data_IF_094066857858
#
_entry.id   IF_094066857858
#
_cell.length_a   1.000
_cell.length_b   1.000
_cell.length_c   1.000
_cell.angle_alpha   90.00
_cell.angle_beta   90.00
_cell.angle_gamma   90.00
#
_symmetry.space_group_name_H-M   'P 1'
#
loop_
_entity.id
_entity.type
_entity.pdbx_description
1 polymer ?
#
# COMPACT_ATOMS: atom_id res chain seq x y z
N UNK A 1 18.32 -32.63 3.01
CA UNK A 1 18.40 -31.50 3.66
C UNK A 1 19.00 -30.61 3.88
N UNK A 2 18.40 -29.28 3.06
CA UNK A 2 18.90 -27.83 2.82
C UNK A 2 18.60 -26.77 4.61
N UNK A 3 19.60 -26.87 5.36
CA UNK A 3 19.57 -26.28 7.06
C UNK A 3 18.75 -25.08 5.93
N UNK A 4 17.72 -24.66 7.16
CA UNK A 4 17.32 -23.10 7.08
C UNK A 4 15.54 -23.02 7.33
N UNK A 5 14.75 -23.38 6.49
CA UNK A 5 13.45 -23.35 6.60
C UNK A 5 12.75 -24.68 6.59
N UNK A 6 12.08 -25.12 7.44
CA UNK A 6 10.91 -25.90 7.53
C UNK A 6 9.44 -25.74 6.91
N UNK A 7 9.49 -25.84 5.72
CA UNK A 7 7.49 -25.40 5.04
C UNK A 7 6.77 -26.81 5.43
N UNK A 8 5.22 -26.11 5.63
CA UNK A 8 4.83 -27.46 5.57
C UNK A 8 4.42 -28.41 4.50
N UNK A 9 4.56 -29.81 4.53
CA UNK A 9 4.02 -30.50 3.66
C UNK A 9 2.48 -30.47 3.13
N UNK A 10 2.01 -29.75 3.71
CA UNK A 10 0.60 -29.18 3.32
C UNK A 10 0.78 -28.58 1.97
N UNK A 11 2.18 -27.67 1.77
CA UNK A 11 2.76 -26.66 0.51
C UNK A 11 3.44 -27.27 -0.66
N UNK A 12 3.56 -28.69 -0.43
CA UNK A 12 4.66 -29.26 -1.53
C UNK A 12 4.20 -29.29 -2.73
N UNK A 13 2.93 -29.08 -3.16
CA UNK A 13 2.69 -29.24 -4.28
C UNK A 13 2.39 -27.79 -5.26
N UNK A 14 1.88 -26.69 -4.42
CA UNK A 14 1.46 -25.84 -4.77
C UNK A 14 2.77 -24.48 -4.61
N UNK A 15 3.56 -25.14 -3.71
CA UNK A 15 4.85 -23.86 -3.31
C UNK A 15 6.07 -24.13 -4.77
N UNK A 16 6.20 -23.15 -5.30
CA UNK A 16 7.48 -22.82 -6.33
C UNK A 16 8.73 -22.50 -5.31
N UNK A 17 9.22 -23.89 -4.87
CA UNK A 17 10.92 -23.67 -4.17
C UNK A 17 11.80 -22.34 -4.97
N UNK A 18 11.55 -20.89 -4.08
CA UNK A 18 13.07 -20.17 -4.89
C UNK A 18 13.93 -20.43 -4.11
N UNK A 19 15.13 -20.88 -4.45
CA UNK A 19 16.36 -21.25 -3.74
C UNK A 19 16.77 -19.80 -3.34
N UNK A 20 17.55 -19.87 -2.04
CA UNK A 20 17.89 -18.72 -1.42
C UNK A 20 16.96 -17.70 -1.69
N UNK A 21 16.01 -17.75 -1.60
CA UNK A 21 15.13 -16.39 -1.17
C UNK A 21 15.24 -15.76 0.29
N UNK A 22 15.87 -16.46 1.15
CA UNK A 22 16.36 -15.05 2.64
C UNK A 22 17.87 -15.41 2.46
N UNK A 23 18.58 -15.40 1.56
CA UNK A 23 19.90 -14.95 1.39
C UNK A 23 20.43 -13.68 1.50
N UNK A 24 19.61 -12.65 1.83
CA UNK A 24 19.26 -11.15 2.22
C UNK A 24 19.27 -10.70 2.84
N UNK A 25 19.48 -9.23 3.06
CA UNK A 25 19.51 -8.45 4.52
C UNK A 25 18.09 -8.13 4.07
N UNK A 26 17.22 -7.79 5.57
CA UNK A 26 15.76 -7.46 5.69
C UNK A 26 16.15 -6.38 4.86
N UNK A 27 15.23 -5.12 4.11
CA UNK A 27 15.34 -3.85 3.63
C UNK A 27 15.23 -2.20 4.84
N UNK A 28 14.78 -3.67 6.04
CA UNK A 28 13.71 -2.64 6.83
C UNK A 28 14.93 -1.88 7.60
N UNK A 29 15.47 -3.09 8.41
CA UNK A 29 16.48 -3.30 9.82
C UNK A 29 17.87 -3.65 9.14
N UNK A 30 18.11 -4.04 8.03
CA UNK A 30 18.85 -4.24 7.77
C UNK A 30 20.04 -5.59 8.26
N UNK A 31 19.31 -6.18 8.74
CA UNK A 31 19.24 -7.72 9.69
C UNK A 31 18.89 -8.59 8.84
N UNK A 32 20.43 -10.02 8.56
CA UNK A 32 20.51 -10.53 7.29
C UNK A 32 19.42 -12.00 8.06
N UNK A 33 18.83 -12.02 6.82
CA UNK A 33 17.22 -12.99 7.35
C UNK A 33 17.56 -14.05 7.54
N UNK A 34 18.33 -15.12 7.09
CA UNK A 34 18.40 -16.29 7.15
C UNK A 34 19.26 -16.60 9.03
N UNK A 35 20.01 -15.67 9.03
CA UNK A 35 21.07 -15.90 10.29
C UNK A 35 19.68 -15.60 11.92
N UNK A 36 19.10 -15.11 11.58
CA UNK A 36 18.34 -14.29 12.54
C UNK A 36 16.86 -15.43 12.90
N UNK A 37 16.73 -15.11 14.26
CA UNK A 37 15.77 -15.99 14.94
C UNK A 37 14.57 -15.22 15.22
N UNK A 38 14.42 -13.82 13.91
CA UNK A 38 12.64 -13.37 13.61
C UNK A 38 12.26 -14.05 13.22
N UNK A 39 10.74 -13.85 13.19
CA UNK A 39 9.73 -14.40 12.68
C UNK A 39 9.84 -13.38 10.91
N UNK A 40 10.09 -14.32 9.66
CA UNK A 40 9.97 -13.52 8.09
C UNK A 40 8.60 -13.93 7.67
N UNK A 41 8.55 -13.07 6.41
CA UNK A 41 7.25 -13.09 6.06
C UNK A 41 7.59 -12.93 4.20
N UNK A 42 7.08 -13.62 3.47
CA UNK A 42 6.89 -12.81 1.88
C UNK A 42 5.92 -12.15 1.22
N UNK A 43 5.82 -11.30 1.03
CA UNK A 43 5.29 -10.44 1.01
C UNK A 43 4.94 -10.51 -0.43
N UNK A 44 3.41 -9.64 -1.14
CA UNK A 44 2.59 -10.16 -2.45
C UNK A 44 3.11 -10.21 -3.42
N UNK A 45 4.34 -9.47 -3.92
CA UNK A 45 5.04 -9.50 -4.68
C UNK A 45 6.44 -10.47 -4.79
N UNK A 46 6.58 -11.34 -3.81
CA UNK A 46 7.75 -12.16 -3.65
C UNK A 46 9.21 -11.89 -2.79
N UNK A 47 9.07 -10.49 -2.42
CA UNK A 47 10.31 -10.39 -1.62
C UNK A 47 9.69 -10.80 0.02
N UNK A 48 11.06 -10.90 0.68
CA UNK A 48 10.99 -11.44 1.96
C UNK A 48 11.58 -10.34 2.93
N UNK A 49 10.65 -10.17 3.90
CA UNK A 49 10.91 -9.06 5.39
C UNK A 49 10.87 -9.49 6.79
N UNK A 50 11.52 -9.28 7.56
CA UNK A 50 10.55 -9.61 8.91
C UNK A 50 9.42 -9.42 9.34
N UNK A 51 8.86 -10.05 9.70
CA UNK A 51 7.40 -9.91 10.07
C UNK A 51 6.68 -8.77 10.96
N UNK A 52 8.47 -8.51 11.81
CA UNK A 52 8.19 -7.38 12.83
C UNK A 52 8.36 -6.01 12.17
N UNK A 53 9.31 -6.17 11.16
CA UNK A 53 9.50 -5.25 10.11
C UNK A 53 8.12 -4.84 9.28
N UNK A 54 7.42 -5.49 8.61
CA UNK A 54 6.20 -5.41 8.19
C UNK A 54 5.04 -4.47 9.09
N UNK A 55 5.01 -5.18 10.74
CA UNK A 55 4.34 -4.56 11.05
C UNK A 55 4.81 -2.89 12.05
N UNK A 56 5.78 -2.31 11.70
CA UNK A 56 6.65 -1.61 12.32
C UNK A 56 6.16 -0.35 10.51
N UNK A 57 6.32 -0.97 9.26
CA UNK A 57 5.95 -0.56 8.12
C UNK A 57 4.45 -0.48 7.92
N UNK A 58 3.35 -1.01 8.73
CA UNK A 58 1.97 -0.50 8.87
C UNK A 58 1.89 0.30 9.74
N UNK A 59 2.23 0.32 10.65
CA UNK A 59 2.48 1.93 12.04
C UNK A 59 2.60 2.67 10.99
N UNK A 60 3.49 2.88 10.66
CA UNK A 60 3.80 4.39 9.30
C UNK A 60 2.97 4.60 8.74
N UNK A 61 2.42 3.53 8.24
CA UNK A 61 1.69 3.92 6.76
C UNK A 61 2.13 3.46 5.44
N UNK A 62 3.07 2.69 5.53
CA UNK A 62 4.03 2.45 4.47
C UNK A 62 3.49 1.08 3.47
N UNK A 63 2.61 1.84 3.18
CA UNK A 63 2.45 0.36 2.34
C UNK A 63 2.95 -0.33 1.01
N UNK A 64 4.59 0.17 0.72
CA UNK A 64 4.82 -0.37 -0.27
C UNK A 64 5.84 -1.18 -0.73
N UNK A 65 6.41 -2.06 -1.25
CA UNK A 65 7.68 -3.02 -0.92
C UNK A 65 9.06 -2.12 -1.42
N UNK A 66 9.93 -2.25 -0.12
CA UNK A 66 10.67 -1.29 0.00
C UNK A 66 11.82 -1.91 -1.34
N UNK A 67 11.90 -3.41 -1.65
CA UNK A 67 12.74 -3.40 -2.87
C UNK A 67 12.39 -2.99 -3.96
N UNK A 68 10.68 -2.99 -4.43
CA UNK A 68 10.31 -3.05 -5.59
C UNK A 68 8.70 -1.99 -5.63
N UNK A 69 8.59 -1.42 -5.16
CA UNK A 69 7.58 -0.02 -4.82
C UNK A 69 5.89 -1.06 -5.04
N UNK A 70 6.16 -2.21 -4.92
CA UNK A 70 4.32 -2.73 -5.81
C UNK A 70 3.60 -3.00 -4.12
N UNK A 71 2.61 -2.28 -4.22
CA UNK A 71 1.88 -2.49 -2.75
C UNK A 71 1.50 -3.64 -2.63
N UNK A 72 1.73 -3.75 -1.07
CA UNK A 72 2.15 -5.47 -0.36
C UNK A 72 0.56 -5.53 0.37
N UNK A 73 -0.04 -5.07 0.41
CA UNK A 73 -1.52 -5.50 0.62
C UNK A 73 -2.83 -4.83 -0.51
N UNK A 74 -3.94 -5.32 -0.44
CA UNK A 74 -4.86 -4.38 -1.12
C UNK A 74 -5.67 -3.21 -1.23
N UNK A 75 -5.39 -2.66 -1.92
CA UNK A 75 -5.85 -0.71 -1.57
C UNK A 75 -6.74 -0.48 -2.15
N UNK A 76 -6.81 -1.50 -3.09
CA UNK A 76 -8.90 -0.76 -3.94
C UNK A 76 -9.81 -0.22 -3.46
N UNK A 77 -9.84 -0.65 -1.66
CA UNK A 77 -10.59 0.27 -1.03
C UNK A 77 -10.44 2.27 -0.57
N UNK A 78 -8.85 1.60 -1.07
CA UNK A 78 -8.48 3.51 -0.71
C UNK A 78 -8.15 4.38 -2.61
N UNK A 79 -7.65 3.26 -3.25
CA UNK A 79 -7.86 3.74 -4.80
C UNK A 79 -9.27 4.42 -5.34
N UNK A 80 -10.55 3.63 -4.58
CA UNK A 80 -11.80 4.04 -4.79
C UNK A 80 -12.32 5.32 -4.21
N UNK A 81 -11.51 5.65 -3.29
CA UNK A 81 -11.91 6.69 -1.92
C UNK A 81 -11.12 7.84 -2.97
N UNK A 82 -9.57 8.00 -3.61
CA UNK A 82 -8.73 8.51 -4.05
C UNK A 82 -9.64 9.35 -5.35
N UNK A 83 -10.39 7.97 -6.24
CA UNK A 83 -10.80 8.18 -7.47
C UNK A 83 -11.88 8.85 -7.18
N UNK A 84 -12.82 9.15 -6.06
CA UNK A 84 -14.02 10.32 -5.71
C UNK A 84 -13.84 11.21 -6.20
N UNK A 85 -14.98 11.57 -7.09
CA UNK A 85 -15.23 13.11 -7.26
C UNK A 85 -15.15 14.12 -6.58
N UNK A 86 -14.35 15.17 -6.82
CA UNK A 86 -14.78 16.49 -5.83
C UNK A 86 -15.91 17.48 -5.44
N UNK A 87 -16.25 17.97 -5.18
CA UNK A 87 -17.44 19.19 -5.28
C UNK A 87 -16.48 20.61 -5.63
N UNK A 88 -16.56 21.05 -6.14
CA UNK A 88 -16.24 22.15 -6.23
C UNK A 88 -16.84 23.54 -6.32
N UNK A 89 -16.57 24.67 -6.03
CA UNK A 89 -17.11 25.99 -6.21
C UNK A 89 -16.35 26.97 -6.65
N UNK A 90 -16.63 27.16 -8.20
CA UNK A 90 -15.70 28.42 -8.96
C UNK A 90 -16.03 29.62 -8.30
N UNK A 91 -14.62 30.74 -8.08
CA UNK A 91 -14.74 31.84 -7.56
C UNK A 91 -15.59 33.05 -8.30
N UNK A 92 -14.70 33.11 -9.64
CA UNK A 92 -14.85 33.17 -10.65
C UNK A 92 -16.63 33.82 -11.30
N UNK A 93 -16.92 32.23 -11.60
CA UNK A 93 -18.68 32.53 -11.89
C UNK A 93 -19.87 32.40 -10.74
N UNK A 94 -19.24 31.46 -9.56
CA UNK A 94 -20.05 30.68 -8.59
C UNK A 94 -20.76 29.77 -8.89
N UNK A 95 -20.59 28.89 -9.89
CA UNK A 95 -20.67 27.70 -10.06
C UNK A 95 -20.22 26.48 -9.43
N UNK A 96 -21.28 26.03 -8.91
CA UNK A 96 -21.05 24.18 -8.07
C UNK A 96 -20.71 23.11 -9.51
N UNK A 97 -19.39 22.66 -9.12
CA UNK A 97 -19.86 21.19 -10.25
C UNK A 97 -18.73 20.57 -9.20
N UNK A 98 -19.06 19.36 -9.68
CA UNK A 98 -18.57 17.86 -9.05
C UNK A 98 -17.10 17.44 -10.74
N UNK A 99 -15.78 17.49 -10.06
CA UNK A 99 -14.77 17.13 -10.92
C UNK A 99 -13.95 15.85 -10.54
N UNK A 100 -13.51 15.18 -11.01
CA UNK A 100 -12.02 14.54 -10.68
C UNK A 100 -11.33 14.93 -10.03
N UNK A 101 -10.64 14.58 -8.83
CA UNK A 101 -9.70 15.27 -8.55
C UNK A 101 -8.38 14.90 -9.40
N UNK A 102 -7.81 16.40 -9.14
CA UNK A 102 -6.72 16.90 -10.04
C UNK A 102 -5.50 17.35 -8.96
N UNK A 103 -4.27 17.06 -8.82
CA UNK A 103 -3.51 17.21 -7.68
C UNK A 103 -2.84 18.53 -7.90
N UNK A 104 -2.81 18.65 -8.93
CA UNK A 104 -2.65 20.22 -9.38
C UNK A 104 -3.56 21.44 -9.17
N UNK A 105 -4.62 21.05 -9.81
CA UNK A 105 -5.62 22.12 -9.79
C UNK A 105 -7.21 21.52 -10.55
N UNK A 106 -8.26 22.23 -9.71
CA UNK A 106 -9.51 21.85 -10.25
C UNK A 106 -10.45 22.57 -11.36
N UNK A 107 -10.57 22.52 -12.67
CA UNK A 107 -11.30 23.40 -13.62
C UNK A 107 -12.50 23.23 -13.27
N UNK A 108 -13.04 24.81 -13.84
CA UNK A 108 -14.51 24.93 -13.31
C UNK A 108 -15.36 24.57 -14.69
N UNK A 109 -15.92 23.76 -15.16
CA UNK A 109 -16.31 23.39 -16.48
C UNK A 109 -17.50 24.52 -16.86
N UNK A 110 -17.77 25.26 -16.30
CA UNK A 110 -18.66 26.52 -17.34
C UNK A 110 -18.06 27.14 -17.72
N UNK A 111 -16.97 28.25 -16.86
CA UNK A 111 -16.16 29.10 -17.03
C UNK A 111 -14.48 28.72 -17.66
N UNK A 112 -13.94 27.51 -17.07
CA UNK A 112 -12.54 26.89 -17.50
C UNK A 112 -11.60 27.54 -16.85
N UNK A 113 -11.52 28.21 -15.99
CA UNK A 113 -10.95 28.70 -14.84
C UNK A 113 -10.57 27.71 -13.90
N UNK A 114 -9.78 27.60 -13.33
CA UNK A 114 -9.29 27.09 -11.88
C UNK A 114 -9.14 27.90 -10.88
N UNK A 115 -9.81 28.98 -10.68
CA UNK A 115 -10.06 29.75 -9.46
C UNK A 115 -11.09 29.15 -8.76
N UNK A 116 -11.03 27.98 -8.17
CA UNK A 116 -12.07 27.38 -7.35
C UNK A 116 -11.72 26.55 -6.25
N UNK A 117 -12.57 26.52 -5.28
CA UNK A 117 -12.22 25.97 -3.79
C UNK A 117 -13.46 24.38 -3.56
N UNK A 118 -13.00 23.36 -2.68
CA UNK A 118 -13.74 22.50 -2.59
C UNK A 118 -14.41 22.49 -1.69
N UNK A 119 -15.66 22.38 -1.80
CA UNK A 119 -17.08 22.83 -0.96
C UNK A 119 -17.34 21.48 0.00
N UNK A 120 -17.21 20.27 -0.49
CA UNK A 120 -17.70 19.43 0.40
C UNK A 120 -16.40 18.87 0.77
N UNK A 121 -16.33 18.49 2.02
CA UNK A 121 -15.19 17.67 2.87
C UNK A 121 -15.14 16.16 2.73
N UNK A 122 -13.96 15.44 2.02
CA UNK A 122 -13.65 14.48 1.97
C UNK A 122 -13.94 13.72 3.45
N UNK A 123 -14.54 13.24 3.65
CA UNK A 123 -15.10 12.53 4.64
C UNK A 123 -13.49 12.67 5.57
N UNK A 124 -13.74 12.23 6.40
CA UNK A 124 -12.94 12.53 7.76
C UNK A 124 -12.32 11.51 7.50
N UNK A 125 -10.64 11.47 7.48
CA UNK A 125 -9.56 10.45 7.03
C UNK A 125 -9.83 9.50 7.96
N UNK A 126 -10.78 8.30 7.31
CA UNK A 126 -11.40 7.17 8.42
C UNK A 126 -9.48 6.05 7.61
N UNK A 127 -9.27 6.20 8.35
CA UNK A 127 -8.00 5.47 8.47
C UNK A 127 -8.48 3.72 8.21
N UNK A 128 -8.39 3.29 6.79
CA UNK A 128 -8.53 2.43 5.99
C UNK A 128 -7.24 1.99 6.29
N UNK A 129 -7.08 1.08 7.53
CA UNK A 129 -5.88 0.58 7.69
C UNK A 129 -6.35 -1.15 6.89
N UNK A 130 -6.17 -1.33 6.09
CA UNK A 130 -5.93 -2.43 5.82
C UNK A 130 -4.81 -3.29 6.26
N UNK A 131 -5.50 -4.00 7.54
CA UNK A 131 -4.48 -4.62 8.37
C UNK A 131 -3.51 -5.92 7.58
N UNK A 132 -2.50 -5.30 6.96
CA UNK A 132 -1.31 -6.02 6.44
C UNK A 132 -2.00 -7.64 6.91
N UNK A 133 -1.74 -7.91 8.16
CA UNK A 133 -1.65 -9.65 8.47
C UNK A 133 -2.92 -10.08 7.99
N UNK A 134 -4.01 -9.50 8.20
CA UNK A 134 -5.31 -10.45 7.88
C UNK A 134 -5.05 -10.84 6.53
N UNK A 135 -4.18 -10.54 5.94
CA UNK A 135 -4.27 -10.90 4.08
C UNK A 135 -3.33 -11.64 3.35
N UNK A 136 -2.69 -12.45 4.52
CA UNK A 136 -1.60 -13.27 4.07
C UNK A 136 -2.43 -15.07 4.32
N UNK A 137 -3.12 -15.24 3.60
CA UNK A 137 -3.53 -16.79 3.60
C UNK A 137 -2.97 -17.32 1.94
#
# INVERSE_FOLDING_TARGET
MILGCCYSKLIQDAHHCVERAMHHNCPVCVEFLFDTMKDITVLRCGHTIHLECLKEMEQHFRYSCPVCSKSICDMSNVWVKLDQEVQILCNDCGESSEVHFHNVAHKCQRCKSYNTRQIQGGSAAASCHPRMVDMMI
#
